data_IF_338003432024
#
_entry.id   IF_338003432024
#
_cell.length_a   1.000
_cell.length_b   1.000
_cell.length_c   1.000
_cell.angle_alpha   90.00
_cell.angle_beta   90.00
_cell.angle_gamma   90.00
#
_symmetry.space_group_name_H-M   'P 1'
#
loop_
_entity.id
_entity.type
_entity.pdbx_description
1 polymer ?
2 non-polymer ?
3 water ?
#
# COMPACT_ATOMS: atom_id res chain seq x y z
N UNK A 1 -8.10 0.17 -0.30
CA UNK A 1 -8.99 -0.88 -0.89
C UNK A 1 -10.08 -1.30 0.09
N UNK A 2 -9.88 -1.07 1.40
CA UNK A 2 -10.74 -1.47 2.52
C UNK A 2 -10.49 -0.57 3.74
N UNK A 3 -11.19 -0.79 4.87
CA UNK A 3 -11.15 0.14 6.01
C UNK A 3 -9.80 0.21 6.74
N UNK A 4 -8.98 -0.83 6.61
CA UNK A 4 -7.58 -0.87 7.08
C UNK A 4 -6.76 0.19 6.37
N UNK A 5 -6.78 0.16 5.05
CA UNK A 5 -6.07 1.13 4.18
C UNK A 5 -6.67 2.52 4.39
N UNK A 6 -7.99 2.61 4.65
CA UNK A 6 -8.65 3.92 4.87
C UNK A 6 -8.08 4.60 6.12
N UNK A 7 -7.97 3.87 7.22
CA UNK A 7 -7.41 4.42 8.47
C UNK A 7 -5.94 4.79 8.23
N UNK A 8 -5.17 3.86 7.64
CA UNK A 8 -3.74 4.08 7.34
C UNK A 8 -3.57 5.37 6.52
N UNK A 9 -4.36 5.55 5.45
CA UNK A 9 -4.23 6.72 4.56
C UNK A 9 -4.47 8.01 5.36
N UNK A 10 -5.46 7.99 6.22
CA UNK A 10 -5.86 9.15 7.04
C UNK A 10 -4.69 9.55 7.95
N UNK A 11 -4.00 8.59 8.53
CA UNK A 11 -2.81 8.86 9.38
C UNK A 11 -1.69 9.41 8.48
N UNK A 12 -1.41 8.75 7.34
CA UNK A 12 -0.30 9.20 6.48
C UNK A 12 -0.50 10.64 5.99
N UNK A 13 -1.72 11.01 5.57
CA UNK A 13 -1.96 12.30 4.88
C UNK A 13 -1.79 13.48 5.85
N UNK A 14 -2.08 13.31 7.13
CA UNK A 14 -2.07 14.45 8.08
C UNK A 14 -0.95 14.35 9.13
N UNK A 15 -0.44 13.16 9.42
CA UNK A 15 0.44 12.99 10.59
C UNK A 15 1.81 12.42 10.19
N UNK A 16 2.28 12.60 8.96
CA UNK A 16 3.64 12.10 8.63
C UNK A 16 4.35 13.19 7.87
N UNK A 17 5.66 13.22 8.06
CA UNK A 17 6.58 14.12 7.34
C UNK A 17 7.72 13.26 6.88
N UNK A 18 8.50 13.77 5.94
CA UNK A 18 9.75 13.08 5.54
C UNK A 18 10.88 13.68 6.38
N UNK A 19 11.53 12.89 7.23
CA UNK A 19 12.66 13.33 8.07
C UNK A 19 13.95 12.86 7.40
N UNK A 20 14.95 13.74 7.29
CA UNK A 20 16.26 13.38 6.72
C UNK A 20 17.34 13.75 7.75
N UNK A 21 18.11 12.74 8.17
CA UNK A 21 19.30 12.90 9.05
C UNK A 21 20.53 12.50 8.22
N UNK A 22 21.71 12.48 8.83
CA UNK A 22 22.97 12.02 8.16
C UNK A 22 22.90 10.54 7.84
N UNK A 23 21.94 9.81 8.42
CA UNK A 23 21.78 8.35 8.23
C UNK A 23 20.72 8.01 7.16
N UNK A 24 20.01 8.98 6.58
CA UNK A 24 19.07 8.76 5.48
C UNK A 24 17.74 9.50 5.65
N UNK A 25 16.81 9.15 4.78
CA UNK A 25 15.41 9.64 4.77
C UNK A 25 14.53 8.63 5.51
N UNK A 26 13.66 9.10 6.40
CA UNK A 26 12.77 8.23 7.21
C UNK A 26 11.33 8.76 7.18
N UNK A 27 10.36 7.86 7.17
CA UNK A 27 8.97 8.20 7.56
C UNK A 27 9.01 8.60 9.03
N UNK A 28 8.44 9.75 9.35
CA UNK A 28 8.38 10.28 10.74
C UNK A 28 6.91 10.53 11.06
N UNK A 29 6.43 9.94 12.14
CA UNK A 29 5.04 10.09 12.62
C UNK A 29 4.96 11.28 13.59
N UNK A 30 4.13 12.27 13.26
CA UNK A 30 3.82 13.42 14.15
C UNK A 30 2.70 12.96 15.09
N UNK A 31 2.78 13.21 16.39
CA UNK A 31 1.80 12.60 17.35
C UNK A 31 0.89 13.69 17.93
N UNK A 32 1.45 14.83 18.33
CA UNK A 32 0.70 16.01 18.85
C UNK A 32 1.64 17.20 18.91
N UNK A 33 1.08 18.42 18.85
CA UNK A 33 1.83 19.72 18.92
C UNK A 33 3.03 19.62 17.97
N UNK A 34 4.27 19.73 18.46
CA UNK A 34 5.45 19.68 17.55
C UNK A 34 6.21 18.37 17.85
N UNK A 35 5.55 17.39 18.45
CA UNK A 35 6.25 16.16 18.93
C UNK A 35 6.03 15.06 17.89
N UNK A 36 7.12 14.44 17.45
CA UNK A 36 7.11 13.30 16.53
C UNK A 36 7.97 12.15 17.06
N UNK A 37 7.92 11.01 16.37
CA UNK A 37 8.77 9.84 16.69
C UNK A 37 9.53 9.37 15.45
N UNK A 38 10.64 8.71 15.68
CA UNK A 38 11.55 8.21 14.59
C UNK A 38 12.36 7.07 15.20
N UNK A 39 12.78 6.05 14.42
CA UNK A 39 13.68 5.06 15.01
C UNK A 39 14.97 5.69 15.52
N UNK A 40 15.46 5.20 16.67
CA UNK A 40 16.66 5.77 17.33
C UNK A 40 17.89 5.66 16.40
N UNK A 41 17.96 4.63 15.57
CA UNK A 41 19.09 4.44 14.61
C UNK A 41 19.10 5.53 13.53
N UNK A 42 18.09 6.40 13.42
CA UNK A 42 18.18 7.65 12.61
C UNK A 42 19.22 8.61 13.15
N UNK A 43 19.62 8.50 14.43
CA UNK A 43 20.66 9.33 15.08
C UNK A 43 20.33 10.83 14.93
N UNK A 44 19.22 11.27 15.48
CA UNK A 44 18.79 12.68 15.35
C UNK A 44 19.83 13.57 16.04
N UNK A 45 20.23 14.67 15.40
CA UNK A 45 21.14 15.69 15.98
C UNK A 45 20.41 16.96 16.37
N UNK A 46 21.13 18.08 16.34
CA UNK A 46 20.66 19.43 16.71
C UNK A 46 19.79 20.01 15.60
N UNK A 47 19.99 19.53 14.37
CA UNK A 47 19.33 20.02 13.13
C UNK A 47 18.87 18.78 12.36
N UNK A 48 17.66 18.84 11.82
CA UNK A 48 17.07 17.76 11.00
C UNK A 48 16.37 18.45 9.81
N UNK A 49 16.23 17.76 8.67
CA UNK A 49 15.42 18.26 7.54
C UNK A 49 14.04 17.62 7.62
N UNK A 50 13.01 18.45 7.56
CA UNK A 50 11.58 18.04 7.63
C UNK A 50 10.93 18.51 6.31
N UNK A 51 10.59 17.56 5.43
CA UNK A 51 10.03 17.87 4.09
C UNK A 51 11.00 18.84 3.38
N UNK A 52 12.30 18.60 3.53
CA UNK A 52 13.46 19.33 2.91
C UNK A 52 13.64 20.76 3.47
N UNK A 53 13.07 21.07 4.64
CA UNK A 53 13.26 22.37 5.33
C UNK A 53 14.18 22.14 6.54
N UNK A 54 15.25 22.92 6.62
CA UNK A 54 16.18 22.91 7.77
C UNK A 54 15.42 23.29 9.04
N UNK A 55 15.45 22.42 10.04
CA UNK A 55 14.61 22.53 11.27
C UNK A 55 15.46 22.26 12.52
N UNK A 56 15.42 23.16 13.48
CA UNK A 56 16.12 22.99 14.76
C UNK A 56 15.37 21.94 15.57
N UNK A 57 16.12 21.04 16.20
CA UNK A 57 15.54 20.05 17.15
C UNK A 57 15.54 20.70 18.54
N UNK A 58 14.37 20.94 19.12
CA UNK A 58 14.28 21.58 20.45
C UNK A 58 14.57 20.57 21.56
N UNK A 59 14.29 19.28 21.35
CA UNK A 59 14.56 18.20 22.34
C UNK A 59 14.48 16.85 21.64
N UNK A 60 15.27 15.88 22.07
CA UNK A 60 15.26 14.52 21.49
C UNK A 60 15.59 13.52 22.60
N UNK A 61 14.78 12.48 22.77
CA UNK A 61 15.01 11.49 23.85
C UNK A 61 14.85 10.05 23.30
N UNK A 62 15.93 9.28 23.35
CA UNK A 62 15.97 7.86 22.97
C UNK A 62 15.37 7.07 24.12
N UNK A 63 14.21 6.47 23.93
CA UNK A 63 13.49 5.86 25.07
C UNK A 63 14.14 4.52 25.41
N UNK A 64 14.11 4.19 26.70
CA UNK A 64 14.54 2.88 27.22
C UNK A 64 13.50 2.44 28.24
N UNK A 65 13.32 1.15 28.44
CA UNK A 65 12.37 0.69 29.48
C UNK A 65 13.04 0.76 30.86
N UNK A 66 12.28 0.38 31.89
CA UNK A 66 12.78 0.46 33.28
C UNK A 66 13.73 -0.71 33.59
N UNK A 67 13.91 -1.70 32.71
CA UNK A 67 15.09 -2.62 32.80
C UNK A 67 16.35 -1.95 32.19
N UNK A 68 16.26 -0.70 31.74
CA UNK A 68 17.32 0.06 31.04
C UNK A 68 17.69 -0.71 29.76
N UNK A 69 16.69 -1.15 29.02
CA UNK A 69 16.83 -1.82 27.69
C UNK A 69 16.32 -0.87 26.58
N UNK A 70 17.09 -0.71 25.52
CA UNK A 70 16.66 0.01 24.28
C UNK A 70 15.20 -0.30 23.92
N UNK A 71 14.42 0.73 23.57
CA UNK A 71 13.10 0.54 22.91
C UNK A 71 13.13 0.93 21.41
N UNK A 72 14.19 1.57 20.95
CA UNK A 72 14.42 1.94 19.52
C UNK A 72 13.45 3.04 19.07
N UNK A 73 12.83 3.77 20.00
CA UNK A 73 11.96 4.94 19.70
C UNK A 73 12.71 6.17 20.19
N UNK A 74 12.94 7.16 19.31
CA UNK A 74 13.32 8.52 19.71
C UNK A 74 12.10 9.46 19.59
N UNK A 75 11.81 10.20 20.65
CA UNK A 75 10.80 11.29 20.64
C UNK A 75 11.53 12.58 20.37
N UNK A 76 11.04 13.32 19.39
CA UNK A 76 11.66 14.58 18.91
C UNK A 76 10.66 15.71 19.05
N UNK A 77 11.07 16.82 19.63
CA UNK A 77 10.29 18.06 19.51
C UNK A 77 10.94 18.97 18.47
N UNK A 78 10.17 19.39 17.48
CA UNK A 78 10.64 20.12 16.28
C UNK A 78 10.34 21.61 16.44
N UNK A 79 11.28 22.48 16.07
CA UNK A 79 11.04 23.95 15.95
C UNK A 79 10.31 24.26 14.65
N UNK A 80 9.08 23.80 14.56
CA UNK A 80 8.22 23.86 13.37
C UNK A 80 7.13 24.90 13.66
N UNK A 81 6.63 25.57 12.61
CA UNK A 81 5.68 26.70 12.76
C UNK A 81 4.23 26.21 12.77
N UNK A 82 4.04 24.90 12.80
CA UNK A 82 2.72 24.25 12.66
C UNK A 82 2.61 23.04 13.59
N UNK A 83 1.45 22.82 14.20
CA UNK A 83 1.20 21.63 15.05
C UNK A 83 0.65 20.46 14.23
N UNK A 84 0.94 19.24 14.68
CA UNK A 84 0.28 18.01 14.17
C UNK A 84 -1.12 17.94 14.76
N UNK A 85 -2.03 17.40 13.97
CA UNK A 85 -3.29 16.82 14.51
C UNK A 85 -2.94 15.92 15.70
N UNK A 86 -3.64 16.04 16.82
CA UNK A 86 -3.43 15.19 18.01
C UNK A 86 -4.02 13.80 17.78
N UNK A 87 -3.19 12.76 17.66
CA UNK A 87 -3.67 11.36 17.43
C UNK A 87 -3.39 10.48 18.65
N UNK A 88 -3.13 11.07 19.81
CA UNK A 88 -2.79 10.24 21.00
C UNK A 88 -3.94 9.30 21.40
N UNK A 89 -5.19 9.64 21.12
CA UNK A 89 -6.35 8.76 21.47
C UNK A 89 -6.36 7.51 20.57
N UNK A 90 -5.52 7.43 19.53
CA UNK A 90 -5.42 6.20 18.69
C UNK A 90 -4.28 5.28 19.14
N UNK A 91 -3.56 5.66 20.19
CA UNK A 91 -2.43 4.85 20.70
C UNK A 91 -2.95 3.84 21.71
N UNK A 92 -2.50 2.58 21.64
CA UNK A 92 -2.82 1.56 22.62
C UNK A 92 -2.25 1.92 24.00
N UNK A 93 -2.93 1.47 25.05
CA UNK A 93 -2.44 1.65 26.43
C UNK A 93 -1.51 0.51 26.88
N UNK A 94 -1.68 -0.70 26.35
CA UNK A 94 -0.92 -1.89 26.83
C UNK A 94 -0.27 -2.64 25.66
N UNK A 95 0.75 -3.44 25.97
CA UNK A 95 1.42 -4.36 25.02
C UNK A 95 0.35 -5.36 24.56
N UNK A 96 0.26 -5.68 23.28
CA UNK A 96 -0.80 -6.56 22.77
C UNK A 96 -0.36 -7.18 21.45
N UNK A 97 -1.10 -8.19 21.02
CA UNK A 97 -1.07 -8.78 19.65
C UNK A 97 -2.23 -8.17 18.86
N UNK A 98 -2.14 -8.20 17.53
CA UNK A 98 -3.10 -7.56 16.61
C UNK A 98 -3.39 -8.49 15.43
N UNK A 99 -4.60 -8.39 14.88
CA UNK A 99 -4.92 -8.97 13.55
C UNK A 99 -4.92 -7.84 12.51
N UNK A 100 -4.54 -8.18 11.28
CA UNK A 100 -4.81 -7.40 10.06
C UNK A 100 -4.24 -5.97 10.19
N UNK A 101 -2.92 -5.83 10.21
CA UNK A 101 -2.21 -4.53 10.29
C UNK A 101 -1.74 -4.11 8.89
N UNK A 102 -1.54 -2.82 8.73
CA UNK A 102 -0.97 -2.19 7.52
C UNK A 102 0.29 -1.46 7.95
N UNK A 103 1.33 -1.60 7.14
CA UNK A 103 2.57 -0.82 7.27
C UNK A 103 2.58 0.21 6.15
N UNK A 104 2.65 1.50 6.51
CA UNK A 104 2.57 2.63 5.55
C UNK A 104 3.87 3.44 5.56
N UNK A 105 4.38 3.74 4.36
CA UNK A 105 5.68 4.44 4.18
C UNK A 105 5.47 5.61 3.23
N UNK A 106 6.11 6.73 3.54
CA UNK A 106 6.15 7.87 2.61
C UNK A 106 7.55 8.50 2.59
N UNK A 107 8.33 8.19 1.56
CA UNK A 107 9.66 8.86 1.34
C UNK A 107 9.77 9.28 -0.12
N UNK A 108 10.84 10.02 -0.48
CA UNK A 108 11.23 10.30 -1.89
C UNK A 108 11.23 8.99 -2.69
N UNK A 109 11.80 7.92 -2.13
CA UNK A 109 12.04 6.60 -2.77
C UNK A 109 10.74 5.75 -2.83
N UNK A 110 9.91 5.78 -1.77
CA UNK A 110 8.67 4.98 -1.66
C UNK A 110 7.49 5.88 -1.30
N UNK A 111 6.98 6.69 -2.26
CA UNK A 111 5.81 7.53 -2.01
C UNK A 111 4.49 6.73 -1.97
N UNK A 112 3.61 7.09 -1.00
CA UNK A 112 2.26 6.51 -0.92
C UNK A 112 2.32 4.99 -0.98
N UNK A 113 3.18 4.37 -0.17
CA UNK A 113 3.32 2.90 -0.10
C UNK A 113 2.53 2.35 1.10
N UNK A 114 1.68 1.36 0.87
CA UNK A 114 0.82 0.69 1.89
C UNK A 114 1.01 -0.81 1.71
N UNK A 115 1.35 -1.52 2.79
CA UNK A 115 1.63 -2.99 2.74
C UNK A 115 0.74 -3.67 3.75
N UNK A 116 -0.18 -4.57 3.33
CA UNK A 116 -0.95 -5.34 4.29
C UNK A 116 -0.06 -6.45 4.87
N UNK A 117 0.28 -6.36 6.14
CA UNK A 117 1.31 -7.28 6.72
C UNK A 117 0.62 -8.39 7.49
N UNK A 118 -0.68 -8.30 7.76
CA UNK A 118 -1.44 -9.39 8.39
C UNK A 118 -1.29 -9.40 9.89
N UNK A 119 -1.19 -10.59 10.47
CA UNK A 119 -1.15 -10.81 11.94
C UNK A 119 0.12 -10.22 12.56
N UNK A 120 -0.01 -9.51 13.67
CA UNK A 120 1.15 -8.91 14.41
C UNK A 120 1.29 -9.63 15.77
N UNK A 121 2.46 -10.22 16.04
CA UNK A 121 2.79 -10.92 17.31
C UNK A 121 3.48 -9.95 18.29
N UNK A 122 3.08 -9.96 19.55
CA UNK A 122 3.88 -9.37 20.64
C UNK A 122 5.10 -10.28 20.85
N UNK A 123 6.19 -9.97 20.19
CA UNK A 123 7.43 -10.79 20.12
C UNK A 123 8.24 -10.57 21.40
N UNK A 124 8.29 -9.32 21.89
CA UNK A 124 9.05 -8.94 23.09
C UNK A 124 10.51 -8.66 22.81
N UNK A 125 11.40 -9.55 23.24
CA UNK A 125 12.87 -9.35 23.15
C UNK A 125 13.31 -9.66 21.72
N UNK A 126 14.17 -8.79 21.17
CA UNK A 126 14.86 -8.99 19.88
C UNK A 126 16.27 -8.41 20.00
N UNK A 127 17.25 -9.18 19.55
CA UNK A 127 18.61 -8.65 19.31
C UNK A 127 18.61 -7.94 17.95
N UNK A 128 18.47 -6.62 17.96
CA UNK A 128 18.19 -5.80 16.75
C UNK A 128 19.49 -5.10 16.33
N UNK A 129 20.13 -5.55 15.24
CA UNK A 129 21.44 -4.98 14.84
C UNK A 129 22.46 -5.10 15.98
N UNK A 130 22.41 -6.18 16.77
CA UNK A 130 23.31 -6.40 17.93
C UNK A 130 22.88 -5.66 19.21
N UNK A 131 21.78 -4.91 19.21
CA UNK A 131 21.35 -4.18 20.43
C UNK A 131 20.16 -4.91 21.06
N UNK A 132 20.23 -5.40 22.32
CA UNK A 132 19.06 -6.00 22.98
C UNK A 132 17.94 -4.94 22.97
N UNK A 133 16.76 -5.31 22.49
CA UNK A 133 15.62 -4.38 22.33
C UNK A 133 14.37 -5.04 22.93
N UNK A 134 13.52 -4.28 23.62
CA UNK A 134 12.25 -4.80 24.15
C UNK A 134 11.05 -4.19 23.41
N UNK A 135 9.86 -4.71 23.70
CA UNK A 135 8.55 -4.27 23.16
C UNK A 135 8.51 -4.32 21.63
N UNK A 136 9.04 -5.38 21.04
CA UNK A 136 9.05 -5.56 19.56
C UNK A 136 7.79 -6.31 19.12
N UNK A 137 7.18 -5.77 18.09
CA UNK A 137 6.06 -6.39 17.35
C UNK A 137 6.66 -7.09 16.13
N UNK A 138 6.13 -8.25 15.76
CA UNK A 138 6.67 -8.99 14.59
C UNK A 138 5.54 -9.29 13.60
N UNK A 139 5.83 -9.15 12.32
CA UNK A 139 4.89 -9.53 11.23
C UNK A 139 5.66 -10.25 10.14
N UNK A 140 4.97 -11.14 9.42
CA UNK A 140 5.60 -12.08 8.46
C UNK A 140 5.54 -11.43 7.08
N UNK A 141 6.22 -10.31 6.88
CA UNK A 141 6.39 -9.71 5.52
C UNK A 141 7.88 -9.44 5.30
N UNK A 142 8.41 -9.79 4.11
CA UNK A 142 9.80 -9.49 3.74
C UNK A 142 10.00 -7.99 3.45
N UNK A 143 10.02 -7.22 4.55
CA UNK A 143 10.23 -5.75 4.53
C UNK A 143 11.70 -5.46 4.18
N UNK A 144 11.98 -4.29 3.61
CA UNK A 144 13.29 -3.96 2.98
C UNK A 144 13.75 -2.57 3.41
N UNK A 145 15.05 -2.30 3.23
CA UNK A 145 15.69 -0.98 3.36
C UNK A 145 14.76 0.07 2.74
N UNK A 146 14.53 1.18 3.45
CA UNK A 146 13.62 2.27 3.03
C UNK A 146 12.30 2.28 3.81
N UNK A 147 11.96 1.20 4.53
CA UNK A 147 10.66 1.12 5.26
C UNK A 147 10.81 1.57 6.72
N UNK A 148 12.04 1.89 7.19
CA UNK A 148 12.22 2.25 8.62
C UNK A 148 11.50 3.56 8.91
N UNK A 149 10.74 3.55 10.03
CA UNK A 149 9.94 4.70 10.47
C UNK A 149 8.52 4.52 9.98
N UNK A 150 8.32 3.51 9.12
CA UNK A 150 7.00 3.26 8.54
C UNK A 150 6.00 3.08 9.65
N UNK A 151 4.76 3.50 9.45
CA UNK A 151 3.75 3.43 10.53
C UNK A 151 2.97 2.14 10.43
N UNK A 152 2.84 1.46 11.55
CA UNK A 152 2.00 0.24 11.66
C UNK A 152 0.66 0.59 12.31
N UNK A 153 -0.43 0.34 11.57
CA UNK A 153 -1.79 0.61 12.06
C UNK A 153 -2.69 -0.62 11.94
N UNK A 154 -3.70 -0.66 12.79
CA UNK A 154 -4.93 -1.44 12.54
C UNK A 154 -6.07 -0.44 12.38
N UNK A 155 -7.27 -0.89 12.02
CA UNK A 155 -8.44 0.01 12.02
C UNK A 155 -8.57 0.60 13.44
N UNK A 156 -8.42 1.90 13.54
CA UNK A 156 -8.65 2.69 14.74
C UNK A 156 -7.45 2.72 15.66
N UNK A 157 -6.33 2.02 15.39
CA UNK A 157 -5.15 2.12 16.29
C UNK A 157 -3.84 2.30 15.53
N UNK A 158 -2.99 3.15 16.06
CA UNK A 158 -1.59 3.34 15.60
C UNK A 158 -0.73 2.58 16.60
N UNK A 159 -0.12 1.45 16.20
CA UNK A 159 0.44 0.48 17.19
C UNK A 159 1.97 0.47 17.19
N UNK A 160 2.66 1.02 16.18
CA UNK A 160 4.13 0.92 16.17
C UNK A 160 4.78 1.63 14.99
N UNK A 161 6.12 1.62 15.00
CA UNK A 161 6.95 2.17 13.90
C UNK A 161 7.97 1.09 13.52
N UNK A 162 8.08 0.84 12.23
CA UNK A 162 8.96 -0.21 11.64
C UNK A 162 10.43 0.13 11.95
N UNK A 163 11.19 -0.83 12.50
CA UNK A 163 12.60 -0.57 12.93
C UNK A 163 13.59 -1.59 12.35
N UNK A 164 13.12 -2.66 11.71
CA UNK A 164 14.07 -3.62 11.12
C UNK A 164 13.41 -4.81 10.47
N UNK A 165 14.24 -5.68 9.91
CA UNK A 165 13.75 -6.94 9.33
C UNK A 165 14.88 -7.93 9.18
N UNK A 166 14.57 -9.18 8.86
CA UNK A 166 15.61 -10.24 8.66
C UNK A 166 15.45 -10.90 7.28
N UNK A 167 14.73 -10.27 6.34
CA UNK A 167 14.45 -10.80 5.00
C UNK A 167 13.12 -11.52 4.90
N UNK A 168 12.65 -12.19 5.96
CA UNK A 168 11.38 -12.96 6.01
C UNK A 168 10.34 -12.28 6.92
N UNK A 169 10.81 -11.68 8.00
CA UNK A 169 9.96 -10.98 9.00
C UNK A 169 10.35 -9.51 9.09
N UNK A 170 9.39 -8.69 9.51
CA UNK A 170 9.63 -7.28 9.87
C UNK A 170 9.35 -7.07 11.35
N UNK A 171 9.97 -6.04 11.91
CA UNK A 171 9.89 -5.72 13.35
C UNK A 171 9.55 -4.24 13.55
N UNK A 172 8.63 -3.98 14.48
CA UNK A 172 8.23 -2.61 14.83
C UNK A 172 8.44 -2.41 16.33
N UNK A 173 8.80 -1.19 16.73
CA UNK A 173 8.79 -0.75 18.15
C UNK A 173 7.35 -0.35 18.51
N UNK A 174 6.82 -0.81 19.63
CA UNK A 174 5.46 -0.46 20.07
C UNK A 174 5.39 1.02 20.29
N UNK A 175 4.24 1.62 19.97
CA UNK A 175 3.88 2.94 20.50
C UNK A 175 2.84 2.71 21.61
N UNK A 176 3.04 3.32 22.76
CA UNK A 176 2.11 3.27 23.89
C UNK A 176 1.70 4.69 24.27
N UNK A 177 0.44 4.87 24.65
CA UNK A 177 -0.14 6.18 25.08
C UNK A 177 0.77 6.84 26.14
N UNK A 178 1.27 6.06 27.09
CA UNK A 178 2.06 6.57 28.24
C UNK A 178 3.35 7.22 27.76
N UNK A 179 3.86 6.95 26.56
CA UNK A 179 5.08 7.66 26.07
C UNK A 179 4.79 9.14 25.82
N UNK A 180 3.53 9.55 25.61
CA UNK A 180 3.24 10.92 25.09
C UNK A 180 2.33 11.73 26.03
N UNK A 181 2.30 11.39 27.31
CA UNK A 181 1.57 12.19 28.33
C UNK A 181 2.37 13.48 28.55
N UNK A 182 1.68 14.64 28.63
CA UNK A 182 2.29 16.00 28.64
C UNK A 182 1.72 16.81 29.81
N UNK B 2 12.26 0.68 -7.00
CA UNK B 2 12.97 1.76 -7.74
C UNK B 2 12.42 1.97 -9.15
N UNK B 3 12.95 1.25 -10.17
CA UNK B 3 12.31 1.25 -11.48
C UNK B 3 10.87 0.67 -11.37
N UNK B 4 10.64 -0.27 -10.44
CA UNK B 4 9.33 -0.88 -10.09
C UNK B 4 8.28 0.17 -9.71
N UNK B 5 8.59 1.06 -8.76
CA UNK B 5 7.68 2.18 -8.35
C UNK B 5 7.55 3.26 -9.43
N UNK B 6 8.62 3.65 -10.13
CA UNK B 6 8.52 4.53 -11.30
C UNK B 6 7.50 3.96 -12.29
N UNK B 7 7.69 2.69 -12.67
CA UNK B 7 6.85 2.05 -13.69
C UNK B 7 5.37 2.11 -13.24
N UNK B 8 5.09 1.72 -12.01
CA UNK B 8 3.70 1.68 -11.49
C UNK B 8 3.12 3.09 -11.51
N UNK B 9 3.91 4.12 -11.13
CA UNK B 9 3.43 5.54 -11.19
C UNK B 9 3.15 5.99 -12.62
N UNK B 10 3.97 5.61 -13.60
CA UNK B 10 3.81 6.04 -15.01
C UNK B 10 2.50 5.45 -15.56
N UNK B 11 2.22 4.20 -15.19
CA UNK B 11 0.97 3.49 -15.60
C UNK B 11 -0.23 4.14 -14.89
N UNK B 12 -0.11 4.40 -13.60
CA UNK B 12 -1.15 5.10 -12.79
C UNK B 12 -1.49 6.44 -13.45
N UNK B 13 -0.48 7.30 -13.65
CA UNK B 13 -0.67 8.72 -14.08
C UNK B 13 -1.30 8.83 -15.47
N UNK B 14 -0.92 8.00 -16.44
CA UNK B 14 -1.43 8.18 -17.82
C UNK B 14 -2.54 7.18 -18.20
N UNK B 15 -2.61 6.00 -17.58
CA UNK B 15 -3.44 4.87 -18.10
C UNK B 15 -4.51 4.43 -17.08
N UNK B 16 -4.72 5.11 -15.96
CA UNK B 16 -5.69 4.65 -14.95
C UNK B 16 -6.76 5.73 -14.77
N UNK B 17 -8.04 5.36 -14.85
CA UNK B 17 -9.18 6.27 -14.60
C UNK B 17 -10.09 5.64 -13.55
N UNK B 18 -10.99 6.44 -12.94
CA UNK B 18 -12.00 5.95 -11.97
C UNK B 18 -13.26 5.62 -12.76
N UNK B 19 -13.70 4.36 -12.75
CA UNK B 19 -14.91 3.95 -13.49
C UNK B 19 -15.98 3.75 -12.44
N UNK B 20 -17.19 4.26 -12.67
CA UNK B 20 -18.29 4.01 -11.71
C UNK B 20 -19.44 3.34 -12.47
N UNK B 21 -19.81 2.15 -12.00
CA UNK B 21 -20.96 1.38 -12.52
C UNK B 21 -22.07 1.35 -11.46
N UNK B 22 -23.13 0.57 -11.72
CA UNK B 22 -24.24 0.37 -10.75
C UNK B 22 -23.64 -0.13 -9.42
N UNK B 23 -22.51 -0.84 -9.45
CA UNK B 23 -21.90 -1.51 -8.27
C UNK B 23 -20.99 -0.56 -7.46
N UNK B 24 -20.61 0.59 -8.00
CA UNK B 24 -19.76 1.59 -7.32
C UNK B 24 -18.47 1.83 -8.11
N UNK B 25 -17.38 2.14 -7.41
CA UNK B 25 -16.16 2.65 -8.11
C UNK B 25 -15.15 1.52 -8.25
N UNK B 26 -14.45 1.51 -9.40
CA UNK B 26 -13.42 0.53 -9.75
C UNK B 26 -12.23 1.25 -10.36
N UNK B 27 -11.03 0.82 -10.04
CA UNK B 27 -9.83 1.24 -10.78
C UNK B 27 -9.96 0.65 -12.20
N UNK B 28 -9.88 1.47 -13.23
CA UNK B 28 -10.01 0.97 -14.64
C UNK B 28 -8.68 1.24 -15.35
N UNK B 29 -8.16 0.26 -16.09
CA UNK B 29 -6.94 0.46 -16.91
C UNK B 29 -7.32 0.74 -18.37
N UNK B 30 -6.93 1.87 -18.89
CA UNK B 30 -6.97 2.16 -20.33
C UNK B 30 -5.78 1.56 -21.03
N UNK B 31 -6.01 0.85 -22.13
CA UNK B 31 -4.95 0.04 -22.79
C UNK B 31 -4.49 0.73 -24.09
N UNK B 32 -5.42 1.16 -24.93
CA UNK B 32 -5.13 1.86 -26.22
C UNK B 32 -6.42 2.46 -26.76
N UNK B 33 -6.31 3.49 -27.60
CA UNK B 33 -7.50 4.08 -28.28
C UNK B 33 -8.57 4.37 -27.21
N UNK B 34 -9.79 3.86 -27.39
CA UNK B 34 -10.85 4.05 -26.35
C UNK B 34 -11.15 2.71 -25.67
N UNK B 35 -10.16 1.83 -25.64
CA UNK B 35 -10.30 0.45 -25.10
C UNK B 35 -9.72 0.39 -23.70
N UNK B 36 -10.54 -0.03 -22.73
CA UNK B 36 -10.13 -0.18 -21.32
C UNK B 36 -10.57 -1.57 -20.80
N UNK B 37 -10.07 -1.93 -19.63
CA UNK B 37 -10.46 -3.19 -18.93
C UNK B 37 -10.88 -2.91 -17.49
N UNK B 38 -11.79 -3.76 -17.03
CA UNK B 38 -12.37 -3.69 -15.65
C UNK B 38 -12.77 -5.12 -15.27
N UNK B 39 -12.80 -5.49 -13.97
CA UNK B 39 -13.32 -6.79 -13.57
C UNK B 39 -14.76 -7.03 -14.03
N UNK B 40 -15.05 -8.26 -14.46
CA UNK B 40 -16.40 -8.61 -15.01
C UNK B 40 -17.43 -8.33 -13.90
N UNK B 41 -17.08 -8.53 -12.63
CA UNK B 41 -18.02 -8.38 -11.48
C UNK B 41 -18.43 -6.92 -11.29
N UNK B 42 -17.85 -5.98 -12.04
CA UNK B 42 -18.29 -4.56 -12.04
C UNK B 42 -19.68 -4.36 -12.69
N UNK B 43 -20.15 -5.33 -13.49
CA UNK B 43 -21.49 -5.29 -14.13
C UNK B 43 -21.63 -4.01 -14.97
N UNK B 44 -20.74 -3.87 -15.95
CA UNK B 44 -20.76 -2.73 -16.90
C UNK B 44 -22.09 -2.73 -17.68
N UNK B 45 -22.70 -1.55 -17.75
CA UNK B 45 -24.00 -1.38 -18.44
C UNK B 45 -23.84 -0.69 -19.76
N UNK B 46 -24.87 0.06 -20.16
CA UNK B 46 -24.84 0.89 -21.40
C UNK B 46 -24.11 2.20 -21.12
N UNK B 47 -24.16 2.66 -19.88
CA UNK B 47 -23.58 3.95 -19.44
C UNK B 47 -22.65 3.64 -18.26
N UNK B 48 -21.50 4.28 -18.26
CA UNK B 48 -20.52 4.26 -17.15
C UNK B 48 -20.07 5.70 -16.89
N UNK B 49 -19.63 5.98 -15.66
CA UNK B 49 -18.93 7.25 -15.33
C UNK B 49 -17.42 7.03 -15.34
N UNK B 50 -16.72 7.88 -16.09
CA UNK B 50 -15.22 7.90 -16.17
C UNK B 50 -14.74 9.23 -15.58
N UNK B 51 -14.06 9.18 -14.44
CA UNK B 51 -13.69 10.39 -13.66
C UNK B 51 -14.90 11.32 -13.55
N UNK B 52 -16.05 10.77 -13.19
CA UNK B 52 -17.33 11.45 -12.88
C UNK B 52 -18.04 11.95 -14.15
N UNK B 53 -17.53 11.65 -15.35
CA UNK B 53 -18.18 12.04 -16.63
C UNK B 53 -19.04 10.88 -17.16
N UNK B 54 -20.34 11.12 -17.32
CA UNK B 54 -21.31 10.19 -17.96
C UNK B 54 -20.80 9.84 -19.36
N UNK B 55 -20.55 8.56 -19.64
CA UNK B 55 -19.88 8.07 -20.87
C UNK B 55 -20.65 6.85 -21.39
N UNK B 56 -21.03 6.85 -22.66
CA UNK B 56 -21.67 5.65 -23.27
C UNK B 56 -20.59 4.57 -23.45
N UNK B 57 -20.92 3.33 -23.08
CA UNK B 57 -20.11 2.12 -23.43
C UNK B 57 -20.66 1.56 -24.75
N UNK B 58 -19.89 1.68 -25.83
CA UNK B 58 -20.33 1.28 -27.20
C UNK B 58 -20.28 -0.24 -27.31
N UNK B 59 -19.24 -0.87 -26.74
CA UNK B 59 -18.95 -2.31 -26.89
C UNK B 59 -18.36 -2.81 -25.55
N UNK B 60 -18.89 -3.92 -25.04
CA UNK B 60 -18.40 -4.61 -23.82
C UNK B 60 -18.25 -6.10 -24.14
N UNK B 61 -17.11 -6.67 -23.76
CA UNK B 61 -16.76 -8.09 -24.01
C UNK B 61 -16.27 -8.71 -22.71
N UNK B 62 -17.09 -9.57 -22.09
CA UNK B 62 -16.72 -10.43 -20.96
C UNK B 62 -15.89 -11.59 -21.52
N UNK B 63 -14.60 -11.65 -21.18
CA UNK B 63 -13.67 -12.62 -21.82
C UNK B 63 -13.88 -14.03 -21.26
N UNK B 64 -13.71 -15.01 -22.16
CA UNK B 64 -13.67 -16.47 -21.87
C UNK B 64 -12.65 -17.10 -22.81
N UNK B 65 -11.92 -18.10 -22.33
CA UNK B 65 -10.83 -18.77 -23.10
C UNK B 65 -11.43 -19.80 -24.07
N UNK B 66 -10.58 -20.64 -24.68
CA UNK B 66 -11.00 -21.68 -25.65
C UNK B 66 -11.70 -22.83 -24.92
N UNK B 67 -11.53 -22.98 -23.60
CA UNK B 67 -12.22 -24.03 -22.79
C UNK B 67 -13.62 -23.55 -22.36
N UNK B 68 -14.04 -22.38 -22.84
CA UNK B 68 -15.32 -21.71 -22.46
C UNK B 68 -15.33 -21.48 -20.95
N UNK B 69 -14.18 -21.05 -20.38
CA UNK B 69 -14.03 -20.75 -18.94
C UNK B 69 -13.88 -19.23 -18.74
N UNK B 70 -14.58 -18.71 -17.73
CA UNK B 70 -14.52 -17.30 -17.27
C UNK B 70 -13.05 -16.85 -17.14
N UNK B 71 -12.74 -15.65 -17.65
CA UNK B 71 -11.43 -14.97 -17.45
C UNK B 71 -11.55 -13.77 -16.50
N UNK B 72 -12.79 -13.38 -16.15
CA UNK B 72 -13.10 -12.33 -15.14
C UNK B 72 -12.56 -10.94 -15.54
N UNK B 73 -12.28 -10.73 -16.83
CA UNK B 73 -11.90 -9.41 -17.43
C UNK B 73 -13.00 -9.03 -18.39
N UNK B 74 -13.50 -7.82 -18.30
CA UNK B 74 -14.37 -7.24 -19.33
C UNK B 74 -13.59 -6.14 -20.07
N UNK B 75 -13.53 -6.27 -21.39
CA UNK B 75 -12.96 -5.21 -22.28
C UNK B 75 -14.10 -4.30 -22.71
N UNK B 76 -13.94 -2.98 -22.54
CA UNK B 76 -14.97 -1.97 -22.91
C UNK B 76 -14.38 -1.05 -23.99
N UNK B 77 -15.25 -0.60 -24.90
CA UNK B 77 -14.99 0.47 -25.89
C UNK B 77 -15.81 1.69 -25.45
N UNK B 78 -15.17 2.82 -25.18
CA UNK B 78 -15.81 4.01 -24.57
C UNK B 78 -16.05 5.11 -25.61
N UNK B 79 -17.20 5.77 -25.56
CA UNK B 79 -17.54 6.94 -26.42
C UNK B 79 -16.98 8.21 -25.76
N UNK B 80 -15.69 8.49 -25.98
CA UNK B 80 -15.00 9.68 -25.39
C UNK B 80 -13.88 10.15 -26.32
N UNK B 81 -13.58 11.45 -26.21
CA UNK B 81 -12.66 12.16 -27.14
C UNK B 81 -11.23 11.69 -26.88
N UNK B 82 -10.83 11.67 -25.61
CA UNK B 82 -9.42 11.38 -25.24
C UNK B 82 -9.10 9.93 -25.61
N UNK B 83 -7.89 9.72 -26.09
CA UNK B 83 -7.34 8.39 -26.46
C UNK B 83 -6.37 7.99 -25.34
N UNK B 84 -6.36 6.73 -24.94
CA UNK B 84 -5.39 6.22 -23.94
C UNK B 84 -4.04 6.06 -24.62
N UNK B 85 -2.97 6.37 -23.91
CA UNK B 85 -1.56 6.08 -24.27
C UNK B 85 -1.45 4.57 -24.52
N UNK B 86 -1.02 4.14 -25.73
CA UNK B 86 -0.91 2.69 -26.07
C UNK B 86 0.10 2.03 -25.15
N UNK B 87 -0.30 1.01 -24.37
CA UNK B 87 0.59 0.22 -23.47
C UNK B 87 0.56 -1.26 -23.85
N UNK B 88 0.06 -1.64 -25.03
CA UNK B 88 -0.01 -3.06 -25.44
C UNK B 88 1.35 -3.74 -25.44
N UNK B 89 2.43 -2.99 -25.71
CA UNK B 89 3.81 -3.53 -25.75
C UNK B 89 4.30 -3.89 -24.35
N UNK B 90 3.60 -3.50 -23.28
CA UNK B 90 3.95 -3.90 -21.90
C UNK B 90 3.16 -5.11 -21.38
N UNK B 91 2.26 -5.67 -22.20
CA UNK B 91 1.46 -6.87 -21.82
C UNK B 91 2.26 -8.14 -22.13
N UNK B 92 2.32 -9.09 -21.20
CA UNK B 92 3.00 -10.35 -21.44
C UNK B 92 2.33 -11.15 -22.57
N UNK B 93 3.12 -11.95 -23.30
CA UNK B 93 2.60 -12.84 -24.36
C UNK B 93 2.05 -14.14 -23.78
N UNK B 94 2.65 -14.60 -22.68
CA UNK B 94 2.41 -15.95 -22.09
C UNK B 94 2.06 -15.85 -20.61
N UNK B 95 1.44 -16.90 -20.07
CA UNK B 95 1.17 -17.07 -18.62
C UNK B 95 2.54 -17.21 -17.95
N UNK B 96 2.73 -16.68 -16.74
CA UNK B 96 4.07 -16.68 -16.09
C UNK B 96 3.94 -16.36 -14.59
N UNK B 97 5.00 -16.67 -13.84
CA UNK B 97 5.24 -16.23 -12.44
C UNK B 97 6.09 -14.94 -12.46
N UNK B 98 6.05 -14.14 -11.40
CA UNK B 98 6.75 -12.82 -11.33
C UNK B 98 7.27 -12.57 -9.92
N UNK B 99 8.30 -11.72 -9.79
CA UNK B 99 8.71 -11.21 -8.45
C UNK B 99 8.44 -9.72 -8.32
N UNK B 100 8.29 -9.25 -7.09
CA UNK B 100 8.36 -7.81 -6.76
C UNK B 100 7.30 -7.03 -7.53
N UNK B 101 6.07 -7.51 -7.48
CA UNK B 101 4.91 -6.84 -8.10
C UNK B 101 4.36 -5.73 -7.19
N UNK B 102 3.76 -4.74 -7.82
CA UNK B 102 3.03 -3.61 -7.18
C UNK B 102 1.58 -3.64 -7.67
N UNK B 103 0.64 -3.55 -6.73
CA UNK B 103 -0.79 -3.36 -7.01
C UNK B 103 -1.11 -1.88 -6.80
N UNK B 104 -1.65 -1.20 -7.82
CA UNK B 104 -1.90 0.27 -7.82
C UNK B 104 -3.40 0.57 -7.93
N UNK B 105 -3.93 1.20 -6.88
CA UNK B 105 -5.39 1.47 -6.66
C UNK B 105 -5.66 2.95 -6.90
N UNK B 106 -6.73 3.26 -7.62
CA UNK B 106 -7.12 4.65 -7.88
C UNK B 106 -8.64 4.79 -7.87
N UNK B 107 -9.21 5.28 -6.75
CA UNK B 107 -10.66 5.62 -6.69
C UNK B 107 -10.81 6.98 -5.99
N UNK B 108 -12.03 7.49 -5.84
CA UNK B 108 -12.27 8.77 -5.10
C UNK B 108 -11.84 8.61 -3.65
N UNK B 109 -12.06 7.42 -3.06
CA UNK B 109 -11.70 7.16 -1.65
C UNK B 109 -10.19 6.87 -1.50
N UNK B 110 -9.56 6.27 -2.52
CA UNK B 110 -8.14 5.82 -2.47
C UNK B 110 -7.40 6.31 -3.72
N UNK B 111 -7.07 7.60 -3.79
CA UNK B 111 -6.43 8.13 -4.98
C UNK B 111 -4.94 7.78 -4.95
N UNK B 112 -4.34 7.45 -6.09
CA UNK B 112 -2.87 7.17 -6.07
C UNK B 112 -2.36 6.34 -4.85
N UNK B 113 -2.85 5.12 -4.58
CA UNK B 113 -2.34 4.18 -3.52
C UNK B 113 -1.52 3.01 -4.13
N UNK B 114 -0.30 2.76 -3.66
CA UNK B 114 0.62 1.72 -4.17
C UNK B 114 0.85 0.64 -3.12
N UNK B 115 0.53 -0.61 -3.48
CA UNK B 115 0.59 -1.76 -2.54
C UNK B 115 1.57 -2.78 -3.09
N UNK B 116 2.82 -2.81 -2.55
CA UNK B 116 3.79 -3.86 -2.87
C UNK B 116 3.15 -5.16 -2.40
N UNK B 117 3.12 -6.15 -3.29
CA UNK B 117 2.54 -7.47 -2.95
C UNK B 117 3.65 -8.51 -3.01
N UNK B 118 4.72 -8.26 -3.75
CA UNK B 118 5.90 -9.15 -3.83
C UNK B 118 5.68 -10.26 -4.84
N UNK B 119 5.86 -11.50 -4.40
CA UNK B 119 5.93 -12.70 -5.26
C UNK B 119 4.53 -13.02 -5.81
N UNK B 120 4.45 -13.16 -7.12
CA UNK B 120 3.19 -13.48 -7.86
C UNK B 120 3.33 -14.87 -8.51
N UNK B 121 2.46 -15.79 -8.12
CA UNK B 121 2.38 -17.17 -8.70
C UNK B 121 1.33 -17.23 -9.81
N UNK B 122 1.65 -17.91 -10.91
CA UNK B 122 0.65 -18.44 -11.88
C UNK B 122 -0.16 -19.53 -11.18
N UNK B 123 -1.34 -19.20 -10.67
CA UNK B 123 -2.15 -20.08 -9.79
C UNK B 123 -3.07 -20.94 -10.70
N UNK B 124 -3.59 -20.33 -11.77
CA UNK B 124 -4.41 -20.97 -12.81
C UNK B 124 -5.90 -20.97 -12.48
N UNK B 125 -6.44 -22.13 -12.10
CA UNK B 125 -7.88 -22.35 -11.87
C UNK B 125 -8.28 -21.90 -10.47
N UNK B 126 -9.36 -21.13 -10.38
CA UNK B 126 -9.96 -20.67 -9.11
C UNK B 126 -11.48 -20.66 -9.26
N UNK B 127 -12.17 -21.20 -8.26
CA UNK B 127 -13.63 -21.00 -8.19
C UNK B 127 -13.90 -19.65 -7.52
N UNK B 128 -14.24 -18.65 -8.33
CA UNK B 128 -14.36 -17.25 -7.83
C UNK B 128 -15.84 -16.88 -7.71
N UNK B 129 -16.33 -16.79 -6.46
CA UNK B 129 -17.75 -16.52 -6.13
C UNK B 129 -18.67 -17.49 -6.82
N UNK B 130 -18.26 -18.77 -6.93
CA UNK B 130 -19.06 -19.81 -7.57
C UNK B 130 -18.85 -19.93 -9.07
N UNK B 131 -18.00 -19.08 -9.65
CA UNK B 131 -17.71 -19.15 -11.10
C UNK B 131 -16.31 -19.72 -11.32
N UNK B 132 -16.20 -20.87 -12.04
CA UNK B 132 -14.91 -21.40 -12.44
C UNK B 132 -14.19 -20.40 -13.37
N UNK B 133 -12.95 -20.11 -13.02
CA UNK B 133 -12.14 -19.03 -13.60
C UNK B 133 -10.74 -19.53 -13.91
N UNK B 134 -10.20 -19.12 -15.05
CA UNK B 134 -8.81 -19.44 -15.48
C UNK B 134 -7.87 -18.24 -15.38
N UNK B 135 -6.57 -18.53 -15.54
CA UNK B 135 -5.45 -17.55 -15.66
C UNK B 135 -5.43 -16.60 -14.46
N UNK B 136 -5.60 -17.11 -13.26
CA UNK B 136 -5.50 -16.29 -12.03
C UNK B 136 -4.04 -16.24 -11.55
N UNK B 137 -3.58 -15.02 -11.27
CA UNK B 137 -2.31 -14.75 -10.54
C UNK B 137 -2.64 -14.62 -9.05
N UNK B 138 -1.75 -15.12 -8.17
CA UNK B 138 -1.98 -15.13 -6.70
C UNK B 138 -0.79 -14.47 -5.99
N UNK B 139 -1.08 -13.67 -4.96
CA UNK B 139 -0.08 -12.98 -4.10
C UNK B 139 -0.62 -13.01 -2.68
N UNK B 140 0.28 -12.96 -1.70
CA UNK B 140 -0.15 -12.76 -0.31
C UNK B 140 -0.92 -11.45 -0.23
N UNK B 141 -2.01 -11.45 0.54
CA UNK B 141 -2.91 -10.28 0.73
C UNK B 141 -3.74 -10.50 1.98
N UNK B 142 -3.12 -10.45 3.18
CA UNK B 142 -3.79 -10.78 4.44
C UNK B 142 -4.62 -9.62 4.98
N UNK B 143 -5.73 -9.35 4.31
CA UNK B 143 -6.63 -8.18 4.53
C UNK B 143 -7.95 -8.54 3.85
N UNK B 144 -9.05 -7.97 4.34
CA UNK B 144 -10.37 -8.04 3.66
C UNK B 144 -10.53 -6.70 2.94
N UNK B 145 -10.15 -6.69 1.67
CA UNK B 145 -10.33 -5.55 0.74
C UNK B 145 -11.74 -5.59 0.12
N UNK B 146 -12.26 -4.43 -0.28
CA UNK B 146 -13.47 -4.31 -1.11
C UNK B 146 -13.22 -4.70 -2.57
N UNK B 147 -14.17 -4.31 -3.43
CA UNK B 147 -14.31 -4.71 -4.85
C UNK B 147 -13.41 -3.90 -5.79
N UNK B 148 -12.89 -2.74 -5.38
CA UNK B 148 -12.50 -1.69 -6.35
C UNK B 148 -11.33 -2.14 -7.23
N UNK B 149 -10.52 -3.07 -6.72
CA UNK B 149 -9.40 -3.69 -7.47
C UNK B 149 -8.30 -2.70 -7.80
N UNK B 150 -7.53 -2.97 -8.87
CA UNK B 150 -6.28 -2.23 -9.10
C UNK B 150 -5.39 -2.91 -10.10
N UNK B 151 -4.36 -2.21 -10.53
CA UNK B 151 -3.49 -2.70 -11.64
C UNK B 151 -2.26 -3.35 -11.05
N UNK B 152 -1.88 -4.52 -11.57
CA UNK B 152 -0.68 -5.23 -11.06
C UNK B 152 0.44 -5.06 -12.07
N UNK B 153 1.59 -4.58 -11.61
CA UNK B 153 2.76 -4.34 -12.49
C UNK B 153 4.01 -4.91 -11.86
N UNK B 154 4.98 -5.15 -12.74
CA UNK B 154 6.37 -5.48 -12.35
C UNK B 154 7.22 -4.46 -13.06
N UNK B 155 8.53 -4.49 -12.91
CA UNK B 155 9.42 -3.68 -13.79
C UNK B 155 9.16 -4.10 -15.23
N UNK B 156 8.67 -3.18 -16.03
CA UNK B 156 8.53 -3.32 -17.48
C UNK B 156 7.29 -4.06 -17.92
N UNK B 157 6.42 -4.55 -17.02
CA UNK B 157 5.20 -5.25 -17.50
C UNK B 157 3.94 -4.91 -16.69
N UNK B 158 2.85 -4.82 -17.43
CA UNK B 158 1.47 -4.76 -16.85
C UNK B 158 0.86 -6.15 -16.91
N UNK B 159 0.75 -6.85 -15.77
CA UNK B 159 0.53 -8.32 -15.75
C UNK B 159 -0.90 -8.69 -15.39
N UNK B 160 -1.70 -7.80 -14.78
CA UNK B 160 -3.04 -8.25 -14.36
C UNK B 160 -3.86 -7.15 -13.72
N UNK B 161 -5.14 -7.48 -13.42
CA UNK B 161 -6.03 -6.56 -12.66
C UNK B 161 -6.60 -7.38 -11.51
N UNK B 162 -6.62 -6.78 -10.32
CA UNK B 162 -7.10 -7.43 -9.08
C UNK B 162 -8.59 -7.74 -9.19
N UNK B 163 -9.00 -9.00 -8.96
CA UNK B 163 -10.42 -9.41 -9.08
C UNK B 163 -11.01 -9.96 -7.76
N UNK B 164 -10.20 -10.27 -6.74
CA UNK B 164 -10.77 -10.82 -5.50
C UNK B 164 -9.71 -11.27 -4.51
N UNK B 165 -10.14 -11.95 -3.47
CA UNK B 165 -9.24 -12.41 -2.39
C UNK B 165 -10.04 -13.19 -1.34
N UNK B 166 -9.33 -13.93 -0.49
CA UNK B 166 -9.96 -14.86 0.50
C UNK B 166 -9.54 -14.50 1.93
N UNK B 167 -9.04 -13.27 2.16
CA UNK B 167 -8.59 -12.80 3.49
C UNK B 167 -7.12 -13.09 3.78
N UNK B 168 -6.52 -14.07 3.11
CA UNK B 168 -5.09 -14.44 3.19
C UNK B 168 -4.37 -14.18 1.86
N UNK B 169 -5.04 -14.46 0.73
CA UNK B 169 -4.42 -14.35 -0.60
C UNK B 169 -5.26 -13.37 -1.43
N UNK B 170 -4.60 -12.72 -2.39
CA UNK B 170 -5.20 -11.83 -3.39
C UNK B 170 -5.10 -12.46 -4.76
N UNK B 171 -6.08 -12.18 -5.61
CA UNK B 171 -6.14 -12.83 -6.96
C UNK B 171 -6.31 -11.76 -8.02
N UNK B 172 -5.53 -11.87 -9.09
CA UNK B 172 -5.60 -10.99 -10.25
C UNK B 172 -5.87 -11.83 -11.50
N UNK B 173 -6.63 -11.29 -12.44
CA UNK B 173 -6.80 -11.91 -13.78
C UNK B 173 -5.63 -11.49 -14.64
N UNK B 174 -5.02 -12.39 -15.39
CA UNK B 174 -3.90 -12.03 -16.27
C UNK B 174 -4.35 -11.07 -17.37
N UNK B 175 -3.45 -10.19 -17.80
CA UNK B 175 -3.59 -9.47 -19.07
C UNK B 175 -2.56 -10.06 -20.03
N UNK B 176 -3.01 -10.48 -21.20
CA UNK B 176 -2.14 -11.04 -22.26
C UNK B 176 -2.24 -10.16 -23.50
N UNK B 177 -1.14 -10.07 -24.25
CA UNK B 177 -1.04 -9.26 -25.47
C UNK B 177 -2.14 -9.65 -26.47
N UNK B 178 -2.41 -10.93 -26.60
CA UNK B 178 -3.38 -11.47 -27.61
C UNK B 178 -4.80 -11.02 -27.31
N UNK B 179 -5.12 -10.50 -26.12
CA UNK B 179 -6.50 -10.02 -25.84
C UNK B 179 -6.83 -8.75 -26.63
N UNK B 180 -5.82 -8.02 -27.11
CA UNK B 180 -5.98 -6.66 -27.69
C UNK B 180 -5.40 -6.56 -29.10
N UNK B 181 -5.07 -7.67 -29.76
CA UNK B 181 -4.59 -7.71 -31.18
C UNK B 181 -5.75 -7.84 -32.18
X LIG C 1 -14.84 -4.42 -26.72
X LIG C 1 -13.39 -2.96 -28.03
X LIG C 1 -12.14 -3.70 -28.20
X LIG C 1 -11.18 -4.39 -28.25
X LIG C 1 -13.56 -6.34 -27.62
X LIG C 1 -14.56 -3.83 -27.89
X LIG C 1 -14.10 -5.71 -26.45
X LIG C 1 -14.82 -7.95 -28.89
X LIG C 1 -13.76 -7.63 -27.87
X LIG C 1 -13.12 -8.51 -27.30
X LIG C 1 -15.65 -3.96 -25.92
X LIG C 1 -9.76 -5.49 -28.27
#
# INVERSE_FOLDING_TARGET
>A
MGPGFDFAQAIMKKNTVIARTEKGEFTMLGVYDRVAVIPTHASVGEIIYINDVETRVLDACALRDLTDTNLEITIVKLDRNQKFRDIRHFLPRCEDDYNDAVLSVHTSKFPNMYIPVGQVTNYGFLNLGGTPTHRILMYNFPTRAGQCGGVVTTTGKVIGIHVGGNGAQGFAAMLLHSYFTD
>B
MGPGFDFAQAIMKKNTVIARTEKGEFTMLGVYDRVAVIPTHASVGEIIYINDVETRVLDACALRDLTDTNLEITIVKLDRNQKFRDIRHFLPRCEDDYNDAVLSVHTSKFPNMYIPVGQVTNYGFLNLGGTPTHRILMYNFPTRAGQCGGVVTTTGKVIGIHVGGNGAQGFAAMLLHSYFTD
>C hetero
1 ISK C4 C5 C6 C7 N1 N2 C3 C1 C2 O1 O2 BR1
#
